data_IF_198187894888
#
_entry.id   IF_198187894888
#
_cell.length_a   1.000
_cell.length_b   1.000
_cell.length_c   1.000
_cell.angle_alpha   90.00
_cell.angle_beta   90.00
_cell.angle_gamma   90.00
#
_symmetry.space_group_name_H-M   'P 1'
#
loop_
_entity.id
_entity.type
_entity.pdbx_description
1 polymer ?
#
# COMPACT_ATOMS: atom_id res chain seq x y z
N UNK A 1 -13.05 28.81 -61.23
CA UNK A 1 -13.16 30.42 -60.16
C UNK A 1 -13.00 30.34 -58.83
N UNK A 2 -11.93 30.69 -58.40
CA UNK A 2 -11.50 31.32 -57.29
C UNK A 2 -11.30 29.82 -55.86
N UNK A 3 -10.39 29.84 -55.39
CA UNK A 3 -8.86 30.19 -55.00
C UNK A 3 -8.53 29.45 -53.72
N UNK A 4 -7.03 29.74 -53.78
CA UNK A 4 -6.52 29.08 -52.04
C UNK A 4 -6.50 29.91 -51.05
N UNK A 5 -6.15 29.17 -49.99
CA UNK A 5 -5.36 29.71 -48.52
C UNK A 5 -6.19 29.39 -47.46
N UNK A 6 -5.57 29.28 -46.40
CA UNK A 6 -4.15 29.54 -45.92
C UNK A 6 -4.25 28.80 -44.44
N UNK A 7 -3.02 28.09 -44.63
CA UNK A 7 -2.23 28.59 -42.75
C UNK A 7 -2.86 27.95 -41.38
N UNK A 8 -2.52 27.31 -40.88
CA UNK A 8 -0.94 26.82 -40.10
C UNK A 8 -0.53 27.84 -39.08
N UNK A 9 -0.66 27.45 -37.80
CA UNK A 9 -0.54 28.33 -36.98
C UNK A 9 -0.16 27.83 -35.76
N UNK A 10 1.65 27.13 -35.07
CA UNK A 10 2.02 26.55 -33.98
C UNK A 10 2.28 27.59 -32.73
N UNK A 11 2.08 27.62 -31.45
CA UNK A 11 2.23 28.39 -30.98
C UNK A 11 3.39 27.44 -29.55
N UNK A 12 4.42 26.98 -29.30
CA UNK A 12 5.21 27.09 -28.64
C UNK A 12 5.31 28.60 -28.07
N UNK A 13 5.28 27.86 -26.23
CA UNK A 13 5.37 28.90 -24.98
C UNK A 13 6.46 28.27 -24.60
N UNK A 14 7.91 28.67 -24.49
CA UNK A 14 8.97 28.29 -23.75
C UNK A 14 8.98 29.49 -23.31
N UNK A 15 8.83 29.35 -21.96
CA UNK A 15 9.18 30.26 -20.53
C UNK A 15 10.66 30.29 -20.06
N UNK A 16 11.72 31.02 -20.47
CA UNK A 16 12.59 31.60 -19.64
C UNK A 16 12.96 32.27 -18.45
N UNK A 17 12.97 31.59 -17.28
CA UNK A 17 13.22 32.57 -15.96
C UNK A 17 14.89 33.23 -15.71
N UNK A 18 15.22 33.41 -15.75
CA UNK A 18 16.43 34.82 -15.24
C UNK A 18 15.77 35.00 -13.68
N UNK A 19 16.58 35.11 -13.05
CA UNK A 19 17.74 35.69 -12.44
C UNK A 19 16.94 35.83 -11.20
N UNK A 20 17.69 35.84 -9.82
CA UNK A 20 18.28 37.15 -9.08
C UNK A 20 19.28 36.43 -7.95
N UNK A 21 20.30 36.74 -8.02
CA UNK A 21 21.08 36.99 -6.55
C UNK A 21 21.28 37.90 -6.04
N UNK A 22 20.82 37.99 -4.40
CA UNK A 22 21.15 38.78 -3.57
C UNK A 22 21.24 37.92 -2.28
N UNK A 23 23.11 38.17 -1.96
CA UNK A 23 23.88 38.07 -0.54
C UNK A 23 24.06 39.69 -0.54
N UNK A 24 23.60 40.38 0.76
CA UNK A 24 25.43 39.68 1.92
C UNK A 24 24.88 39.49 3.75
N UNK A 25 26.25 38.52 4.08
CA UNK A 25 27.17 39.01 5.58
C UNK A 25 26.10 39.26 6.88
N UNK A 26 26.51 38.53 8.23
CA UNK A 26 27.20 37.98 8.43
C UNK A 26 27.04 37.79 9.71
N UNK A 27 28.53 36.97 10.54
CA UNK A 27 27.95 36.97 12.47
C UNK A 27 27.50 35.97 12.43
N UNK A 28 27.68 34.94 13.30
CA UNK A 28 28.75 34.28 13.73
C UNK A 28 29.16 32.73 14.76
N UNK A 29 29.77 32.63 14.78
CA UNK A 29 30.51 31.53 16.14
C UNK A 29 30.42 29.98 15.87
N UNK A 30 31.61 29.44 15.50
CA UNK A 30 32.46 28.26 16.05
C UNK A 30 31.85 27.16 16.67
N UNK A 31 31.64 26.15 15.96
CA UNK A 31 32.49 24.88 16.74
C UNK A 31 32.73 23.72 16.03
N UNK A 32 34.31 22.95 15.76
CA UNK A 32 34.70 22.15 15.69
C UNK A 32 34.89 21.57 13.83
N UNK A 33 36.19 21.60 14.06
CA UNK A 33 36.25 20.83 12.45
C UNK A 33 36.31 19.22 12.68
N UNK A 34 35.81 18.00 12.26
CA UNK A 34 35.54 16.88 11.73
C UNK A 34 36.39 16.67 10.18
N UNK A 35 37.34 16.49 10.01
CA UNK A 35 37.87 16.23 8.47
C UNK A 35 37.67 14.65 8.61
N UNK A 36 36.40 14.13 7.87
CA UNK A 36 36.19 12.82 7.58
C UNK A 36 36.15 12.51 6.22
N UNK A 37 36.58 12.10 5.32
CA UNK A 37 36.42 11.90 3.88
C UNK A 37 35.49 10.62 3.89
N UNK A 38 34.31 11.13 2.96
CA UNK A 38 33.09 10.36 3.28
C UNK A 38 33.47 9.43 1.82
N UNK A 39 33.60 8.13 1.43
CA UNK A 39 34.18 7.22 0.19
C UNK A 39 32.31 6.66 0.04
N UNK A 40 31.95 7.04 -1.16
CA UNK A 40 30.56 6.19 -1.31
C UNK A 40 31.20 5.06 -1.62
N UNK A 41 30.53 3.87 -1.24
CA UNK A 41 30.03 2.66 -1.58
C UNK A 41 30.19 1.69 -0.64
N UNK A 42 28.74 0.78 -0.42
CA UNK A 42 28.43 -0.51 0.64
C UNK A 42 28.57 -0.68 1.73
N UNK A 43 27.59 -0.58 2.26
CA UNK A 43 27.82 -1.14 3.83
C UNK A 43 27.50 -2.74 3.51
N UNK A 44 28.44 -3.33 3.18
CA UNK A 44 28.76 -4.72 3.36
C UNK A 44 30.08 -5.64 3.88
N UNK A 45 29.96 -6.46 4.78
CA UNK A 45 30.90 -6.79 5.38
C UNK A 45 31.99 -7.33 4.84
N UNK A 46 33.25 -7.19 5.15
CA UNK A 46 34.43 -7.68 4.11
C UNK A 46 34.68 -9.34 4.32
N UNK A 47 33.82 -9.84 3.53
CA UNK A 47 34.26 -11.48 3.42
C UNK A 47 35.44 -11.57 3.32
N UNK A 48 36.15 -12.73 4.35
CA UNK A 48 37.83 -13.21 4.25
C UNK A 48 37.50 -13.50 2.79
N UNK A 49 39.45 -14.45 2.45
CA UNK A 49 39.90 -14.60 1.63
C UNK A 49 39.17 -16.24 0.83
N UNK A 50 38.60 -16.79 1.78
CA UNK A 50 37.89 -17.47 1.02
C UNK A 50 36.20 -17.85 0.89
N UNK A 51 35.95 -16.62 0.56
CA UNK A 51 34.23 -15.42 -0.03
C UNK A 51 34.50 -15.08 -1.79
N UNK A 52 35.44 -15.32 -1.97
CA UNK A 52 35.87 -14.70 -3.85
C UNK A 52 35.40 -15.43 -5.17
N UNK A 53 35.33 -17.09 -4.26
CA UNK A 53 35.44 -18.47 -5.41
C UNK A 53 34.48 -18.57 -5.85
N UNK A 54 32.88 -17.90 -5.44
CA UNK A 54 31.94 -19.04 -5.63
C UNK A 54 30.63 -18.11 -5.99
N UNK A 55 30.93 -16.99 -7.22
CA UNK A 55 30.43 -16.18 -7.86
C UNK A 55 30.53 -16.42 -9.19
N UNK A 56 30.42 -17.89 -9.01
CA UNK A 56 30.19 -17.68 -11.25
C UNK A 56 29.22 -19.34 -11.60
N UNK A 57 29.19 -20.14 -10.44
CA UNK A 57 28.00 -20.95 -10.52
C UNK A 57 26.62 -21.16 -10.17
N UNK A 58 25.63 -21.19 -10.68
CA UNK A 58 24.06 -21.50 -10.26
C UNK A 58 24.44 -22.90 -9.10
N UNK A 59 24.78 -22.59 -8.06
CA UNK A 59 25.16 -23.47 -7.14
C UNK A 59 24.15 -23.05 -6.32
N UNK A 60 23.40 -24.67 -6.31
CA UNK A 60 22.38 -25.25 -4.95
C UNK A 60 22.19 -24.74 -3.48
N UNK A 61 22.00 -23.82 -3.21
CA UNK A 61 22.05 -23.62 -1.43
C UNK A 61 22.11 -24.64 -0.75
N UNK A 62 21.16 -26.35 -0.98
CA UNK A 62 21.83 -27.26 -0.07
C UNK A 62 22.92 -27.21 -0.05
N UNK A 63 23.99 -27.06 -0.84
CA UNK A 63 25.21 -27.28 -0.86
C UNK A 63 26.38 -26.43 -0.08
N UNK A 64 25.79 -25.49 0.01
CA UNK A 64 26.40 -24.70 1.07
C UNK A 64 25.79 -24.15 2.62
N UNK A 65 24.63 -24.60 2.24
CA UNK A 65 24.25 -25.15 3.89
C UNK A 65 24.74 -26.40 4.74
N UNK A 66 25.41 -27.70 3.39
CA UNK A 66 25.72 -28.84 4.11
C UNK A 66 27.01 -28.38 4.05
N UNK A 67 28.19 -27.61 3.76
CA UNK A 67 29.32 -27.42 3.63
C UNK A 67 29.91 -26.11 4.73
N UNK A 68 28.52 -25.79 5.53
CA UNK A 68 28.98 -25.33 6.56
C UNK A 68 27.86 -26.44 7.66
N UNK A 69 27.34 -27.06 7.56
CA UNK A 69 26.68 -28.17 8.99
C UNK A 69 27.81 -29.18 9.42
N UNK A 70 29.28 -29.12 7.95
CA UNK A 70 30.02 -30.30 8.60
C UNK A 70 31.14 -29.99 9.33
N UNK A 71 31.39 -28.29 9.54
CA UNK A 71 32.58 -28.02 9.88
C UNK A 71 32.15 -27.47 11.45
N UNK A 72 31.06 -27.46 12.26
CA UNK A 72 30.81 -27.21 13.44
C UNK A 72 30.52 -28.37 15.04
N UNK A 73 30.56 -29.56 14.20
CA UNK A 73 30.56 -30.36 15.60
C UNK A 73 31.38 -30.48 17.03
N UNK A 74 32.42 -29.37 16.64
CA UNK A 74 33.10 -29.32 18.00
C UNK A 74 32.89 -27.90 19.31
N UNK A 75 31.65 -27.12 18.64
CA UNK A 75 31.37 -26.14 19.48
C UNK A 75 30.13 -25.95 20.28
N UNK A 76 29.57 -26.03 21.45
CA UNK A 76 28.45 -26.27 22.04
C UNK A 76 27.30 -24.77 21.63
N UNK A 77 26.52 -25.44 21.05
CA UNK A 77 25.07 -24.26 21.16
C UNK A 77 25.62 -23.04 21.43
N UNK A 78 25.16 -22.50 19.85
CA UNK A 78 25.23 -20.87 19.58
C UNK A 78 23.78 -20.45 19.93
N UNK A 79 23.00 -19.86 20.15
CA UNK A 79 22.01 -19.07 20.38
C UNK A 79 21.54 -17.84 19.41
N UNK A 80 22.85 -17.46 18.42
CA UNK A 80 22.47 -16.59 17.04
C UNK A 80 21.77 -17.33 16.28
N UNK A 81 21.90 -18.84 16.25
CA UNK A 81 21.66 -19.98 14.69
C UNK A 81 19.53 -19.54 15.26
N UNK A 82 19.28 -19.36 16.27
CA UNK A 82 17.90 -19.29 16.89
C UNK A 82 17.11 -17.92 16.26
N UNK A 83 17.90 -16.88 16.24
CA UNK A 83 17.87 -15.61 16.51
C UNK A 83 18.04 -15.27 14.64
N UNK A 84 18.80 -16.09 13.93
CA UNK A 84 18.68 -15.63 12.65
C UNK A 84 17.26 -16.30 12.05
N UNK A 85 16.84 -17.28 12.85
CA UNK A 85 15.87 -18.36 11.70
C UNK A 85 14.44 -17.58 12.46
N UNK A 86 14.72 -16.70 13.30
CA UNK A 86 13.48 -15.52 13.56
C UNK A 86 13.82 -14.36 12.22
N UNK A 87 14.72 -14.11 11.77
CA UNK A 87 14.72 -13.33 11.13
C UNK A 87 15.07 -13.41 9.34
N UNK A 88 15.12 -15.07 9.27
CA UNK A 88 14.31 -15.72 7.93
C UNK A 88 13.36 -15.24 8.07
N UNK A 89 12.87 -15.17 6.82
CA UNK A 89 11.31 -14.84 6.16
C UNK A 89 10.30 -15.30 7.04
N UNK A 90 9.58 -14.24 7.67
CA UNK A 90 8.31 -14.53 7.95
C UNK A 90 7.07 -14.92 7.02
N UNK A 91 7.12 -16.29 6.85
CA UNK A 91 6.08 -17.02 5.77
C UNK A 91 5.07 -17.28 5.83
N UNK A 92 5.04 -16.17 5.01
CA UNK A 92 3.35 -15.59 4.59
C UNK A 92 2.70 -16.38 4.36
N UNK A 93 1.30 -16.42 4.97
CA UNK A 93 0.28 -17.18 4.93
C UNK A 93 -0.59 -17.51 4.22
N UNK A 94 -1.33 -17.82 3.90
CA UNK A 94 -2.42 -17.59 2.48
C UNK A 94 -3.67 -16.52 3.88
N UNK A 95 -3.87 -16.72 4.68
CA UNK A 95 -4.42 -16.22 5.61
C UNK A 95 -3.40 -14.34 5.63
N UNK A 96 -2.57 -14.40 5.92
CA UNK A 96 -2.20 -12.80 6.38
C UNK A 96 -2.15 -11.96 4.30
N UNK A 97 -1.84 -12.78 3.36
CA UNK A 97 -1.72 -12.56 1.65
C UNK A 97 -3.80 -11.96 1.61
N UNK A 98 -4.94 -12.42 1.99
CA UNK A 98 -6.13 -12.30 1.75
C UNK A 98 -6.31 -11.18 3.05
N UNK A 99 -5.75 -10.97 4.28
CA UNK A 99 -5.88 -10.03 5.52
C UNK A 99 -4.98 -8.74 4.65
N UNK A 100 -4.10 -8.54 4.12
CA UNK A 100 -2.76 -8.07 3.78
C UNK A 100 -3.76 -6.85 2.50
N UNK A 101 -4.39 -8.14 1.56
CA UNK A 101 -5.32 -7.18 0.23
C UNK A 101 -6.40 -6.84 0.83
N UNK A 102 -7.18 -7.35 1.80
CA UNK A 102 -8.37 -6.70 2.28
C UNK A 102 -8.71 -5.55 3.28
N UNK A 103 -7.36 -5.51 3.81
CA UNK A 103 -7.02 -4.21 4.57
C UNK A 103 -6.39 -3.05 3.79
N UNK A 104 -5.98 -3.23 2.74
CA UNK A 104 -5.39 -2.44 1.83
C UNK A 104 -6.56 -1.62 0.66
N UNK A 105 -7.49 -2.65 0.33
CA UNK A 105 -8.36 -2.47 -0.59
C UNK A 105 -9.76 -1.98 0.10
N UNK A 106 -9.53 -2.18 1.56
CA UNK A 106 -10.82 -1.70 2.25
C UNK A 106 -12.33 -2.77 2.02
N UNK A 107 -11.55 -4.02 1.84
CA UNK A 107 -12.68 -5.34 1.22
C UNK A 107 -13.25 -5.36 1.90
N UNK A 108 -14.63 -5.66 2.46
CA UNK A 108 -15.40 -6.64 2.96
C UNK A 108 -15.63 -8.19 2.69
N UNK A 109 -15.96 -8.93 3.63
CA UNK A 109 -15.71 -10.44 2.37
C UNK A 109 -16.75 -10.83 1.16
N UNK A 110 -17.81 -10.17 1.09
CA UNK A 110 -18.12 -10.22 -0.46
C UNK A 110 -17.77 -9.52 -1.55
N UNK A 111 -16.63 -8.72 -1.01
CA UNK A 111 -16.20 -7.79 -2.18
C UNK A 111 -14.85 -8.52 -2.40
N UNK A 112 -14.07 -8.92 -1.15
CA UNK A 112 -13.23 -10.51 -1.57
C UNK A 112 -13.29 -11.49 -2.34
N UNK A 113 -14.54 -12.35 -1.68
CA UNK A 113 -15.04 -13.06 -2.68
C UNK A 113 -15.07 -12.81 -4.11
N UNK A 114 -15.26 -11.60 -4.38
CA UNK A 114 -15.99 -11.42 -5.72
C UNK A 114 -14.35 -10.63 -6.88
N UNK A 115 -13.64 -9.72 -6.04
CA UNK A 115 -11.69 -10.21 -6.77
C UNK A 115 -10.94 -10.99 -6.85
N UNK A 116 -11.02 -12.15 -5.69
CA UNK A 116 -10.48 -13.33 -5.59
C UNK A 116 -11.28 -14.42 -6.34
N UNK A 117 -12.68 -13.92 -7.31
CA UNK A 117 -13.00 -14.60 -8.14
C UNK A 117 -13.66 -16.29 -7.75
N UNK A 118 -14.06 -16.16 -6.37
CA UNK A 118 -14.46 -17.08 -5.26
C UNK A 118 -15.56 -17.31 -4.39
N UNK A 119 -15.90 -18.18 -4.09
CA UNK A 119 -17.05 -17.93 -2.50
C UNK A 119 -17.01 -17.49 -1.51
N UNK A 120 -18.14 -16.93 -1.05
CA UNK A 120 -17.99 -16.05 0.47
C UNK A 120 -17.58 -17.34 1.66
N UNK A 121 -17.70 -18.84 1.49
CA UNK A 121 -17.48 -19.64 2.44
C UNK A 121 -15.35 -20.68 2.14
N UNK A 122 -15.22 -20.12 0.51
CA UNK A 122 -13.87 -19.99 0.34
C UNK A 122 -12.65 -19.30 1.09
N UNK A 123 -13.29 -17.74 0.91
CA UNK A 123 -12.82 -16.68 1.66
C UNK A 123 -12.03 -17.15 2.84
N UNK A 124 -13.97 -18.16 4.04
CA UNK A 124 -13.73 -18.20 5.27
C UNK A 124 -12.59 -19.02 5.34
N UNK A 125 -12.57 -20.12 4.77
CA UNK A 125 -11.68 -21.13 4.62
C UNK A 125 -10.33 -20.59 4.31
N UNK A 126 -10.08 -19.35 3.29
CA UNK A 126 -8.78 -19.10 2.94
C UNK A 126 -8.39 -18.41 4.09
N UNK A 127 -9.12 -17.68 5.19
CA UNK A 127 -8.44 -16.98 6.27
C UNK A 127 -7.90 -18.14 7.48
N UNK A 128 -8.44 -19.57 7.62
CA UNK A 128 -7.76 -19.94 8.67
C UNK A 128 -6.47 -21.03 7.55
N UNK A 129 -5.95 -20.84 6.35
CA UNK A 129 -5.23 -21.33 5.88
C UNK A 129 -3.82 -21.12 6.29
N UNK A 130 -2.69 -22.06 6.46
CA UNK A 130 -1.67 -21.39 6.81
C UNK A 130 -0.15 -21.76 5.61
N UNK A 131 -0.94 -22.47 4.77
CA UNK A 131 0.04 -22.73 3.62
C UNK A 131 -0.78 -22.54 1.90
N UNK A 132 -0.20 -22.02 1.45
CA UNK A 132 -0.59 -21.87 0.30
C UNK A 132 -0.93 -23.27 -1.19
N UNK A 133 -0.02 -24.06 -0.39
CA UNK A 133 -0.67 -25.82 -1.16
C UNK A 133 -1.84 -26.15 -0.23
N UNK A 134 -2.20 -25.76 0.43
CA UNK A 134 -3.66 -26.16 0.81
C UNK A 134 -4.63 -25.49 -0.20
N UNK A 135 -4.55 -24.79 -1.08
CA UNK A 135 -5.51 -23.73 -2.20
C UNK A 135 -5.45 -24.48 -3.04
N UNK A 136 -6.46 -25.65 -3.37
CA UNK A 136 -6.28 -26.90 -4.31
C UNK A 136 -5.55 -26.58 -5.65
N UNK A 137 -6.55 -25.06 -6.39
CA UNK A 137 -6.54 -24.74 -7.57
C UNK A 137 -5.24 -23.73 -8.07
N UNK A 138 -4.51 -24.01 -8.90
CA UNK A 138 -3.02 -23.56 -9.14
C UNK A 138 -3.64 -21.71 -9.74
N UNK A 139 -4.71 -21.68 -10.68
CA UNK A 139 -4.88 -20.33 -11.05
C UNK A 139 -5.84 -19.20 -9.35
N UNK A 140 -6.05 -19.95 -8.67
CA UNK A 140 -6.38 -19.33 -7.50
C UNK A 140 -5.01 -18.67 -6.40
N UNK A 141 -4.27 -19.54 -6.10
CA UNK A 141 -3.26 -19.32 -5.78
C UNK A 141 -1.92 -18.35 -6.78
N UNK A 142 -2.06 -18.56 -7.70
CA UNK A 142 -1.67 -17.31 -8.45
C UNK A 142 -1.98 -15.65 -8.77
N UNK A 143 -3.47 -16.39 -8.46
CA UNK A 143 -4.44 -14.62 -8.20
C UNK A 143 -3.99 -14.14 -6.64
N UNK A 144 -4.09 -15.39 -5.88
CA UNK A 144 -3.72 -14.68 -4.80
C UNK A 144 -2.16 -14.02 -4.37
N UNK A 145 -1.12 -14.58 -5.12
CA UNK A 145 0.05 -14.08 -5.53
C UNK A 145 -0.05 -12.55 -5.68
N UNK A 146 -0.64 -12.44 -6.89
CA UNK A 146 -0.50 -11.10 -7.53
C UNK A 146 -1.28 -10.02 -6.87
N UNK A 147 -2.11 -10.57 -6.51
CA UNK A 147 -2.93 -9.30 -5.58
C UNK A 147 -2.40 -8.96 -4.48
N UNK A 148 -1.75 -9.89 -3.81
CA UNK A 148 -0.88 -9.28 -2.58
C UNK A 148 0.09 -8.41 -3.03
N UNK A 149 0.69 -8.83 -4.03
CA UNK A 149 2.11 -7.68 -4.89
C UNK A 149 1.60 -6.42 -5.45
N UNK A 150 0.08 -6.68 -5.61
CA UNK A 150 -0.56 -5.26 -5.92
C UNK A 150 -0.36 -4.54 -4.36
N UNK A 151 -1.06 -5.31 -3.77
CA UNK A 151 -1.63 -4.26 -2.10
C UNK A 151 -0.43 -3.76 -2.01
N UNK A 152 0.66 -4.81 -1.63
CA UNK A 152 1.94 -4.02 -1.73
C UNK A 152 2.31 -2.84 -2.24
N UNK A 153 2.36 -2.95 -3.47
CA UNK A 153 2.70 -1.64 -4.11
C UNK A 153 1.87 -0.53 -3.98
N UNK A 154 0.18 -0.79 -3.88
CA UNK A 154 -0.67 -0.21 -3.28
C UNK A 154 -0.14 1.17 -2.34
N UNK A 155 0.59 0.03 -1.41
CA UNK A 155 0.73 0.55 0.20
C UNK A 155 1.93 1.57 0.08
N UNK A 156 3.09 1.78 -0.82
CA UNK A 156 4.13 2.32 -1.12
C UNK A 156 3.60 3.83 -1.74
N UNK A 157 2.42 3.14 -2.44
CA UNK A 157 1.95 4.99 -3.10
C UNK A 157 1.33 5.62 -1.97
N UNK A 158 1.18 4.84 -0.81
CA UNK A 158 0.36 5.44 0.40
C UNK A 158 -0.79 5.30 0.48
N UNK A 159 -1.34 5.80 1.65
CA UNK A 159 -2.80 5.33 1.71
C UNK A 159 -3.65 6.30 1.08
N UNK A 160 -5.27 6.30 1.04
CA UNK A 160 -5.86 6.96 0.51
C UNK A 160 -6.94 7.33 1.73
N UNK A 161 -7.74 8.38 1.76
CA UNK A 161 -8.68 8.25 2.71
C UNK A 161 -9.82 8.67 1.83
N UNK A 162 -10.97 8.32 2.04
CA UNK A 162 -12.86 8.69 1.93
C UNK A 162 -12.96 7.42 1.11
N UNK A 163 -13.98 7.41 0.76
CA UNK A 163 -15.15 6.08 0.27
C UNK A 163 -14.62 6.07 -1.42
N UNK A 164 -13.36 5.94 -1.47
CA UNK A 164 -12.68 5.93 -2.72
C UNK A 164 -12.92 4.33 -3.63
N UNK A 165 -13.41 3.15 -2.86
CA UNK A 165 -13.99 1.94 -3.24
C UNK A 165 -14.90 2.10 -4.43
N UNK A 166 -16.01 2.68 -4.35
CA UNK A 166 -17.14 2.62 -5.09
C UNK A 166 -17.40 3.65 -6.09
N UNK A 167 -15.70 4.58 -6.27
CA UNK A 167 -15.47 5.46 -7.16
C UNK A 167 -15.58 4.82 -8.57
N UNK A 168 -16.21 5.73 -9.72
CA UNK A 168 -15.94 5.38 -10.77
C UNK A 168 -14.89 6.51 -11.55
N UNK A 169 -14.26 5.66 -11.58
CA UNK A 169 -12.72 6.21 -12.58
C UNK A 169 -12.66 6.39 -14.17
N UNK A 170 -12.41 7.22 -14.60
CA UNK A 170 -12.75 7.86 -15.86
C UNK A 170 -12.58 6.72 -17.05
N UNK A 171 -11.92 5.79 -16.79
CA UNK A 171 -12.22 4.28 -17.47
C UNK A 171 -13.81 4.32 -18.03
N UNK A 172 -14.63 4.11 -16.80
CA UNK A 172 -15.74 3.97 -16.23
C UNK A 172 -16.16 2.82 -15.66
N UNK A 173 -14.93 2.31 -14.94
CA UNK A 173 -15.07 0.87 -13.94
C UNK A 173 -14.19 1.67 -12.75
N UNK A 174 -14.97 0.79 -11.19
CA UNK A 174 -14.68 1.02 -10.23
C UNK A 174 -13.25 0.29 -10.13
N UNK A 175 -12.34 0.42 -8.97
CA UNK A 175 -11.30 -0.14 -8.19
C UNK A 175 -11.39 -1.45 -8.43
N UNK A 176 -12.42 -1.99 -7.72
CA UNK A 176 -12.87 -3.36 -7.35
C UNK A 176 -13.73 -3.82 -8.57
N UNK A 177 -13.95 -3.57 -9.80
CA UNK A 177 -14.03 -3.52 -11.22
C UNK A 177 -12.37 -4.23 -11.35
N UNK A 178 -11.73 -3.30 -11.26
CA UNK A 178 -10.54 -3.53 -11.85
C UNK A 178 -9.44 -4.65 -11.37
N UNK A 179 -9.93 -4.71 -9.32
CA UNK A 179 -9.74 -5.88 -8.82
C UNK A 179 -9.89 -7.23 -9.76
N UNK A 180 -11.56 -7.26 -9.47
CA UNK A 180 -12.14 -8.38 -10.10
C UNK A 180 -12.04 -9.15 -11.71
N UNK A 181 -11.33 -8.50 -12.41
CA UNK A 181 -10.94 -8.96 -13.68
C UNK A 181 -10.47 -9.82 -13.97
N UNK A 182 -10.95 -10.61 -15.10
CA UNK A 182 -10.49 -11.84 -15.26
C UNK A 182 -8.90 -12.04 -15.20
N UNK A 183 -8.06 -10.99 -16.14
CA UNK A 183 -6.75 -10.71 -16.23
C UNK A 183 -6.52 -9.65 -14.96
N UNK A 184 -5.51 -9.27 -14.23
CA UNK A 184 -5.54 -8.24 -13.26
C UNK A 184 -4.51 -7.46 -14.00
N UNK A 185 -4.56 -6.59 -14.62
CA UNK A 185 -4.00 -5.27 -15.18
C UNK A 185 -3.08 -4.61 -13.75
N UNK A 186 -1.86 -4.96 -13.36
CA UNK A 186 -1.42 -3.97 -12.48
C UNK A 186 -1.39 -2.69 -12.99
N UNK A 187 -0.78 -2.38 -13.90
CA UNK A 187 -0.43 -0.98 -14.39
C UNK A 187 -1.83 0.20 -14.43
N UNK A 188 -3.34 -0.37 -14.46
CA UNK A 188 -4.16 0.31 -14.57
C UNK A 188 -5.00 0.35 -13.12
N UNK A 189 -4.92 -0.26 -12.39
CA UNK A 189 -4.67 -0.33 -10.62
C UNK A 189 -3.88 0.61 -10.09
N UNK A 190 -2.77 0.26 -10.77
CA UNK A 190 -1.45 1.63 -10.02
C UNK A 190 -1.90 3.23 -10.91
N UNK A 191 -2.33 3.12 -11.56
CA UNK A 191 -2.52 4.42 -12.21
C UNK A 191 -4.03 4.65 -11.78
N UNK A 192 -5.18 4.03 -11.46
CA UNK A 192 -6.40 4.32 -10.39
C UNK A 192 -5.76 5.11 -9.32
N UNK A 193 -4.71 4.81 -8.26
CA UNK A 193 -4.49 5.32 -7.54
C UNK A 193 -3.98 6.70 -7.66
N UNK A 194 -3.59 6.85 -8.44
CA UNK A 194 -2.87 8.38 -8.76
C UNK A 194 -4.28 9.01 -9.10
N UNK A 195 -4.99 8.52 -9.87
CA UNK A 195 -6.65 9.47 -10.43
C UNK A 195 -6.99 9.49 -9.05
N UNK A 196 -7.47 8.54 -7.74
CA UNK A 196 -8.27 8.72 -6.51
C UNK A 196 -7.66 9.65 -5.81
N UNK A 197 -6.33 9.76 -5.59
CA UNK A 197 -5.39 10.93 -4.94
C UNK A 197 -5.76 11.98 -5.58
N UNK A 198 -6.23 12.44 -6.74
CA UNK A 198 -5.90 13.81 -7.75
C UNK A 198 -7.38 14.03 -7.13
N UNK A 199 -8.23 13.28 -7.13
CA UNK A 199 -10.17 13.96 -6.42
C UNK A 199 -9.86 13.52 -4.97
N UNK A 200 -9.11 12.83 -3.95
CA UNK A 200 -9.72 12.43 -2.50
C UNK A 200 -9.75 14.02 -2.18
N UNK A 201 -9.09 15.16 -2.42
CA UNK A 201 -9.57 16.50 -1.97
C UNK A 201 -10.83 16.51 -1.65
N UNK A 202 -11.28 16.95 -3.10
CA UNK A 202 -12.46 17.35 -3.21
C UNK A 202 -13.68 16.19 -2.53
N UNK A 203 -13.49 14.97 -2.46
CA UNK A 203 -14.78 13.96 -1.87
C UNK A 203 -14.19 14.31 -0.63
N UNK A 204 -13.10 14.56 0.20
CA UNK A 204 -13.23 14.66 1.95
C UNK A 204 -14.32 15.96 1.63
N UNK A 205 -14.04 17.19 1.31
CA UNK A 205 -14.80 17.89 1.40
C UNK A 205 -16.38 18.21 0.69
N UNK A 206 -16.32 17.33 0.23
CA UNK A 206 -17.97 16.61 -0.46
C UNK A 206 -18.53 16.00 0.68
N UNK A 207 -18.04 15.07 1.57
CA UNK A 207 -18.16 13.80 2.40
C UNK A 207 -18.55 15.09 4.05
N UNK A 208 -17.74 15.83 4.49
CA UNK A 208 -17.92 17.08 5.27
C UNK A 208 -18.93 17.75 5.30
N UNK A 209 -19.48 18.35 3.99
CA UNK A 209 -20.07 18.50 3.61
C UNK A 209 -21.61 17.95 3.76
N UNK A 210 -21.72 16.41 3.23
CA UNK A 210 -22.53 15.63 3.51
C UNK A 210 -22.83 15.49 5.06
N UNK A 211 -22.09 15.20 5.89
CA UNK A 211 -22.22 14.71 6.96
C UNK A 211 -22.94 16.16 8.32
N UNK A 212 -22.05 17.12 7.60
CA UNK A 212 -22.83 18.51 8.53
C UNK A 212 -24.39 19.12 8.17
N UNK A 213 -24.69 18.48 6.88
CA UNK A 213 -25.87 18.37 6.39
C UNK A 213 -26.87 17.88 6.90
N UNK A 214 -26.20 16.20 7.14
CA UNK A 214 -26.89 15.09 7.62
C UNK A 214 -27.18 15.64 9.49
N UNK A 215 -25.91 16.29 10.07
CA UNK A 215 -26.23 16.29 11.68
C UNK A 215 -27.63 17.40 11.40
N UNK A 216 -27.56 18.40 10.78
CA UNK A 216 -28.34 19.63 10.88
C UNK A 216 -29.97 19.62 10.14
N UNK A 217 -29.73 17.90 9.62
CA UNK A 217 -31.35 17.82 9.14
C UNK A 217 -31.81 16.49 10.28
N UNK A 218 -30.98 16.20 11.17
CA UNK A 218 -31.55 15.06 12.18
C UNK A 218 -31.22 15.84 13.96
N UNK A 219 -31.32 17.63 13.63
CA UNK A 219 -30.89 18.25 15.06
C UNK A 219 -32.58 18.57 15.64
N UNK A 220 -33.53 18.77 14.88
CA UNK A 220 -34.79 18.75 15.65
C UNK A 220 -35.17 17.23 16.11
N UNK A 221 -34.83 16.16 15.48
CA UNK A 221 -34.87 15.30 16.26
C UNK A 221 -34.77 14.50 17.72
N UNK A 222 -33.39 15.35 17.67
CA UNK A 222 -32.93 15.32 19.28
C UNK A 222 -33.52 16.43 19.94
N UNK A 223 -33.99 17.17 19.75
CA UNK A 223 -34.37 18.63 20.62
C UNK A 223 -35.84 17.85 20.71
N UNK A 224 -36.83 17.07 19.57
CA UNK A 224 -38.14 16.37 19.89
C UNK A 224 -37.89 15.45 21.38
N UNK A 225 -36.62 14.73 20.93
CA UNK A 225 -36.68 13.37 22.09
C UNK A 225 -36.19 14.16 23.47
N UNK A 226 -35.48 14.98 23.30
CA UNK A 226 -35.23 16.01 24.72
C UNK A 226 -36.83 16.48 25.55
N UNK A 227 -37.55 16.93 24.47
CA UNK A 227 -38.63 17.50 25.48
C UNK A 227 -39.34 16.13 25.19
N UNK A 228 -39.39 15.17 25.03
CA UNK A 228 -39.92 13.98 25.89
C UNK A 228 -39.52 13.27 27.25
N UNK A 229 -38.22 13.28 26.76
CA UNK A 229 -38.00 12.93 28.20
C UNK A 229 -37.94 14.33 29.18
N UNK A 230 -37.60 15.22 28.99
CA UNK A 230 -38.65 16.22 30.40
C UNK A 230 -40.00 15.79 30.75
N UNK A 231 -41.47 15.47 29.79
CA UNK A 231 -42.47 15.63 30.36
C UNK A 231 -42.39 14.25 30.95
N UNK A 232 -41.69 12.57 30.37
CA UNK A 232 -41.36 11.77 31.34
C UNK A 232 -41.06 11.85 32.72
N UNK A 233 -40.05 13.14 32.75
CA UNK A 233 -39.69 13.35 34.27
C UNK A 233 -40.37 13.81 34.89
N UNK A 234 -40.78 15.03 34.44
CA UNK A 234 -42.31 15.58 35.32
C UNK A 234 -43.49 14.73 35.18
N UNK A 235 -43.65 13.57 34.80
CA UNK A 235 -44.99 13.11 34.95
C UNK A 235 -44.73 11.73 35.91
N UNK A 236 -43.32 11.34 36.26
CA UNK A 236 -42.71 10.69 37.37
C UNK A 236 -42.73 11.12 38.96
N UNK A 237 -42.28 12.41 38.73
CA UNK A 237 -42.16 13.46 39.36
C UNK A 237 -44.19 13.93 40.80
N UNK A 238 -45.13 13.46 39.76
CA UNK A 238 -46.38 13.79 40.26
C UNK A 238 -47.13 12.38 41.12
N UNK A 239 -46.63 11.18 40.34
CA UNK A 239 -46.78 10.01 41.59
C UNK A 239 -45.84 9.67 42.75
#
# INVERSE_FOLDING_TARGET
>A
MHTLKTVRDAHSRTAILKGKELLPSSTGSISHRYYGTFCETTNLPVLGPLGQTFISQQGDLTKLLQLYTNNWITTGINPVIEEYKQALSIVVTPADMLKAVRDTFMLNVSDAARVFRVTRPTIYLWASLTDMEQIRARADRDRMKELFRISQKWTQLGKLTGRWTSMVLRSGQSIIDLLSAAIIDQKSILDAHAQLRAVAGSLNEAEAIRSLNAAKALAPAFDKLDALNERREKERKRY
#
